data_IF_419498209687
#
_entry.id   IF_419498209687
#
_cell.length_a   1.000
_cell.length_b   1.000
_cell.length_c   1.000
_cell.angle_alpha   90.00
_cell.angle_beta   90.00
_cell.angle_gamma   90.00
#
_symmetry.space_group_name_H-M   'P 1'
#
loop_
_entity.id
_entity.type
_entity.pdbx_description
1 polymer ?
#
# COMPACT_ATOMS: atom_id res chain seq x y z
N UNK A 1 16.62 2.59 2.89
CA UNK A 1 15.46 2.28 3.36
C UNK A 1 14.70 2.04 1.92
N UNK A 2 14.51 0.54 1.59
CA UNK A 2 14.74 0.35 -0.23
C UNK A 2 12.82 0.40 -0.49
N UNK A 3 11.66 0.47 0.62
CA UNK A 3 10.40 -0.19 0.72
C UNK A 3 9.51 0.88 1.12
N UNK A 4 10.10 1.36 2.39
CA UNK A 4 9.22 2.09 2.82
C UNK A 4 9.28 4.29 2.56
N UNK A 5 7.90 4.13 2.40
CA UNK A 5 8.03 6.17 2.28
C UNK A 5 8.67 6.68 3.69
N UNK A 6 9.46 7.84 3.16
CA UNK A 6 10.27 8.71 3.91
C UNK A 6 8.97 9.71 4.48
N UNK A 7 7.58 10.07 4.25
CA UNK A 7 6.53 10.61 4.68
C UNK A 7 5.44 10.41 4.26
N UNK A 8 4.35 10.07 4.68
CA UNK A 8 3.23 9.70 4.93
C UNK A 8 1.97 10.23 5.25
N UNK A 9 1.05 10.64 4.18
CA UNK A 9 -0.01 11.48 4.37
C UNK A 9 -1.11 10.80 4.64
N UNK A 10 -1.73 10.57 5.75
CA UNK A 10 -2.71 9.76 6.41
C UNK A 10 -4.13 10.65 6.81
N UNK A 11 -5.05 10.00 7.46
CA UNK A 11 -6.25 10.83 7.67
C UNK A 11 -5.64 10.89 9.67
N UNK A 12 -5.96 12.16 10.46
CA UNK A 12 -5.36 12.81 11.48
C UNK A 12 -6.27 11.53 12.37
N UNK A 13 -7.75 11.05 12.18
CA UNK A 13 -7.94 10.13 13.09
C UNK A 13 -6.77 8.54 12.93
N UNK A 14 -6.17 8.35 11.92
CA UNK A 14 -5.49 6.90 12.27
C UNK A 14 -4.78 6.48 12.99
N UNK A 15 -5.76 5.33 13.63
CA UNK A 15 -4.74 4.19 14.72
C UNK A 15 -3.15 3.71 14.01
N UNK A 16 -2.71 3.49 15.06
CA UNK A 16 -2.12 2.59 14.39
C UNK A 16 -1.94 1.03 12.87
N UNK A 17 -2.70 0.97 13.12
CA UNK A 17 -4.23 0.17 12.13
C UNK A 17 -3.93 0.57 10.69
N UNK A 18 -3.38 -0.46 10.24
CA UNK A 18 -3.44 -0.69 8.50
C UNK A 18 -4.97 -1.05 8.07
N UNK A 19 -6.30 -0.99 8.92
CA UNK A 19 -7.60 -0.80 8.23
C UNK A 19 -7.98 0.32 8.81
N UNK A 20 -7.02 2.02 7.76
CA UNK A 20 -7.32 2.93 8.11
C UNK A 20 -9.15 3.80 7.01
N UNK A 21 -9.17 4.95 7.74
CA UNK A 21 -9.77 5.66 6.93
C UNK A 21 -9.49 6.45 5.91
N UNK A 22 -10.86 6.67 4.53
CA UNK A 22 -10.14 6.98 3.56
C UNK A 22 -10.30 8.38 3.06
N UNK A 23 -8.67 8.93 2.89
CA UNK A 23 -8.42 10.24 2.50
C UNK A 23 -8.23 10.40 1.27
N UNK A 24 -9.15 11.36 0.51
CA UNK A 24 -9.03 11.90 -0.62
C UNK A 24 -8.29 13.55 -1.11
N UNK A 25 -6.98 13.01 -1.68
CA UNK A 25 -5.93 13.95 -2.14
C UNK A 25 -6.50 14.72 -3.62
N UNK A 26 -6.99 16.06 -3.52
CA UNK A 26 -7.36 16.59 -4.93
C UNK A 26 -6.36 16.60 -6.12
N UNK A 27 -6.58 16.94 -7.18
CA UNK A 27 -5.72 16.72 -8.34
C UNK A 27 -4.72 18.03 -7.85
N UNK A 28 -5.40 19.13 -7.87
CA UNK A 28 -4.11 20.83 -7.25
C UNK A 28 -3.29 20.57 -6.41
N UNK A 29 -3.53 19.25 -5.32
CA UNK A 29 -2.60 19.18 -3.94
C UNK A 29 -1.80 17.98 -4.72
N UNK A 30 -1.69 17.48 -5.33
CA UNK A 30 -1.01 16.13 -6.13
C UNK A 30 -0.26 16.36 -6.74
N UNK A 31 -0.66 17.62 -7.79
CA UNK A 31 0.46 18.17 -8.59
C UNK A 31 1.46 19.13 -7.98
N UNK A 32 0.72 20.29 -6.54
CA UNK A 32 1.93 20.57 -6.32
C UNK A 32 2.83 19.78 -5.08
N UNK A 33 1.95 18.24 -4.58
CA UNK A 33 3.09 17.87 -3.80
C UNK A 33 4.64 17.47 -4.67
N UNK A 34 4.01 16.93 -5.91
CA UNK A 34 4.61 16.18 -6.97
C UNK A 34 6.11 16.98 -7.89
N UNK A 35 5.48 18.41 -7.12
CA UNK A 35 6.43 19.59 -8.02
C UNK A 35 7.36 19.99 -6.89
N UNK A 36 7.10 19.46 -5.88
CA UNK A 36 8.68 19.83 -5.00
C UNK A 36 9.68 19.49 -5.13
N UNK A 37 10.26 20.38 -5.16
CA UNK A 37 11.84 19.70 -5.81
C UNK A 37 12.58 18.31 -5.19
N UNK A 38 12.66 18.22 -3.35
CA UNK A 38 12.58 17.22 -3.11
C UNK A 38 12.02 15.63 -3.10
N UNK A 39 11.14 16.00 -3.75
CA UNK A 39 10.06 14.51 -4.27
C UNK A 39 10.61 13.93 -5.14
N UNK A 40 10.91 12.49 -4.71
CA UNK A 40 11.29 11.77 -6.19
C UNK A 40 9.96 11.13 -6.44
N UNK A 41 9.07 10.35 -5.75
CA UNK A 41 7.91 10.13 -5.84
C UNK A 41 6.80 10.06 -5.03
N UNK A 42 5.46 9.84 -5.18
CA UNK A 42 4.22 10.22 -4.81
C UNK A 42 3.58 9.04 -5.42
N UNK A 43 3.03 8.29 -4.24
CA UNK A 43 2.13 6.67 -4.45
C UNK A 43 1.08 6.85 -3.55
N UNK A 44 -0.03 6.17 -4.06
CA UNK A 44 -1.60 6.04 -3.38
C UNK A 44 -1.58 4.62 -3.37
N UNK A 45 -1.36 4.80 -1.91
CA UNK A 45 -1.45 3.29 -1.72
C UNK A 45 -2.98 2.70 -0.43
N UNK A 46 -3.67 1.93 -1.02
CA UNK A 46 -4.67 1.18 -0.09
C UNK A 46 -4.43 0.05 0.78
N UNK A 47 -4.49 -0.15 1.33
CA UNK A 47 -4.20 -1.39 3.10
C UNK A 47 -5.46 -1.73 3.47
N UNK A 48 -5.66 -2.99 3.70
CA UNK A 48 -6.84 -3.86 4.05
C UNK A 48 -5.84 -5.36 4.76
N UNK A 49 -6.24 -4.90 6.37
CA UNK A 49 -5.84 -6.29 7.12
C UNK A 49 -6.70 -7.35 6.45
N UNK A 50 -6.09 -8.61 6.35
CA UNK A 50 -7.44 -9.53 6.27
C UNK A 50 -6.33 -11.14 6.44
N UNK A 51 -6.91 -12.30 5.96
CA UNK A 51 -6.39 -13.30 6.32
C UNK A 51 -6.27 -14.17 4.49
N UNK A 52 -5.36 -14.83 4.35
CA UNK A 52 -5.51 -15.69 3.41
C UNK A 52 -5.59 -16.99 4.20
N UNK A 53 -6.63 -17.82 3.12
CA UNK A 53 -6.62 -19.31 3.60
C UNK A 53 -6.56 -20.30 2.26
N UNK A 54 -5.79 -21.54 2.80
CA UNK A 54 -5.49 -22.71 1.96
C UNK A 54 -6.26 -24.06 2.65
N UNK A 55 -6.28 -25.27 2.32
CA UNK A 55 -6.74 -26.40 2.88
C UNK A 55 -6.51 -26.23 3.58
N UNK A 56 -5.11 -26.61 4.63
CA UNK A 56 -4.59 -26.95 5.30
C UNK A 56 -3.97 -25.55 6.53
N UNK A 57 -3.94 -24.49 5.72
CA UNK A 57 -3.26 -23.30 6.45
C UNK A 57 -3.81 -21.98 6.76
N UNK A 58 -3.84 -21.04 7.01
CA UNK A 58 -4.30 -19.39 7.31
C UNK A 58 -3.30 -18.92 7.84
N UNK A 59 -2.64 -17.28 7.26
CA UNK A 59 -2.44 -16.60 7.68
C UNK A 59 -2.66 -14.89 7.77
N UNK A 60 -3.04 -14.18 8.92
CA UNK A 60 -2.96 -12.84 8.66
C UNK A 60 -2.46 -12.29 7.78
N UNK A 61 -2.54 -11.21 7.31
CA UNK A 61 -1.89 -10.65 6.64
C UNK A 61 -2.28 -9.16 6.04
N UNK A 62 -1.51 -7.84 5.58
CA UNK A 62 -1.90 -6.58 4.91
C UNK A 62 -1.76 -6.65 3.97
N UNK A 63 -2.96 -6.62 3.23
CA UNK A 63 -2.64 -6.64 1.54
C UNK A 63 -2.65 -5.14 1.30
N UNK A 64 -1.23 -4.63 0.76
CA UNK A 64 -0.94 -2.98 0.39
C UNK A 64 -1.43 -3.50 -1.27
N UNK A 65 -2.80 -2.44 -1.89
CA UNK A 65 -3.01 -1.97 -2.66
C UNK A 65 -2.44 -0.98 -3.61
N UNK A 66 -1.58 -1.35 -4.60
CA UNK A 66 -1.02 -0.43 -5.50
C UNK A 66 -1.63 -0.03 -6.66
N UNK A 67 -1.56 1.01 -7.71
CA UNK A 67 -2.12 1.42 -8.75
C UNK A 67 -1.18 0.94 -9.71
N UNK A 68 -1.44 1.75 -11.28
CA UNK A 68 -0.69 0.84 -12.16
C UNK A 68 0.61 1.85 -12.34
N UNK A 69 0.70 2.96 -11.75
CA UNK A 69 2.11 3.80 -11.80
C UNK A 69 3.03 3.98 -10.72
N UNK A 70 2.47 2.70 -9.82
CA UNK A 70 3.91 1.94 -8.84
C UNK A 70 4.56 1.71 -9.45
N UNK A 71 5.74 2.72 -8.40
CA UNK A 71 7.12 2.44 -8.87
C UNK A 71 7.53 0.91 -8.12
N UNK A 72 7.41 -0.20 -8.88
CA UNK A 72 8.17 -1.48 -8.54
C UNK A 72 9.72 -1.81 -8.95
N UNK A 73 10.28 -1.01 -8.82
CA UNK A 73 11.94 -1.06 -8.89
C UNK A 73 12.30 -1.79 -7.55
N UNK A 74 11.95 -1.62 -6.65
CA UNK A 74 12.48 -2.01 -5.05
C UNK A 74 11.98 -3.81 -5.19
N UNK A 75 10.33 -3.96 -5.60
CA UNK A 75 10.26 -5.51 -5.74
C UNK A 75 10.60 -6.17 -6.54
N UNK A 76 11.37 -5.32 -7.87
CA UNK A 76 11.72 -6.09 -9.80
C UNK A 76 13.38 -6.79 -9.05
N UNK A 77 13.73 -5.58 -7.91
CA UNK A 77 15.04 -6.11 -7.66
C UNK A 77 15.21 -7.13 -6.53
N UNK A 78 14.20 -7.70 -5.71
CA UNK A 78 14.01 -8.62 -4.81
C UNK A 78 12.83 -9.76 -4.98
N UNK A 79 12.65 -9.57 -7.04
CA UNK A 79 11.60 -10.56 -6.77
C UNK A 79 12.89 -12.01 -7.01
N UNK A 80 12.05 -13.03 -6.88
CA UNK A 80 13.19 -14.52 -6.58
C UNK A 80 12.23 -15.62 -7.77
N UNK A 81 10.97 -15.48 -7.92
CA UNK A 81 10.22 -15.88 -8.67
C UNK A 81 8.66 -15.43 -9.71
N UNK A 82 8.82 -15.81 -10.77
CA UNK A 82 7.40 -14.97 -11.53
C UNK A 82 7.61 -13.79 -11.94
N UNK A 83 6.76 -13.04 -11.74
CA UNK A 83 6.41 -11.71 -12.55
C UNK A 83 6.10 -10.28 -11.65
N UNK A 84 6.05 -9.56 -11.87
CA UNK A 84 5.69 -8.15 -11.36
C UNK A 84 4.16 -7.99 -12.03
N UNK A 85 2.99 -8.28 -11.87
CA UNK A 85 1.81 -7.97 -12.64
C UNK A 85 1.99 -6.45 -13.00
N UNK A 86 1.22 -6.00 -14.19
CA UNK A 86 0.80 -4.55 -15.03
C UNK A 86 -0.54 -4.43 -14.15
N UNK A 87 -0.52 -3.55 -13.31
CA UNK A 87 -2.24 -3.50 -13.34
C UNK A 87 -2.59 -2.57 -13.81
N UNK A 88 -2.08 -1.61 -15.15
CA UNK A 88 -3.14 -1.55 -16.26
C UNK A 88 -3.86 -2.48 -16.88
N UNK A 89 -3.13 -3.75 -16.89
CA UNK A 89 -4.16 -4.42 -17.86
C UNK A 89 -5.42 -5.41 -16.89
N UNK A 90 -6.37 -5.96 -17.98
CA UNK A 90 -7.46 -6.22 -16.99
C UNK A 90 -7.07 -7.57 -16.79
N UNK A 91 -6.71 -8.53 -17.54
CA UNK A 91 -5.86 -9.54 -17.12
C UNK A 91 -4.60 -10.10 -15.78
N UNK A 92 -4.18 -8.61 -15.29
CA UNK A 92 -3.56 -8.72 -14.17
C UNK A 92 -4.34 -8.25 -12.91
N UNK A 93 -5.70 -8.27 -13.33
CA UNK A 93 -6.50 -7.47 -11.44
C UNK A 93 -6.23 -8.14 -10.56
N UNK A 94 -6.74 -9.88 -10.41
CA UNK A 94 -6.39 -10.49 -9.60
C UNK A 94 -5.20 -10.68 -9.41
N UNK A 95 -4.27 -10.47 -10.10
CA UNK A 95 -2.89 -11.07 -9.12
C UNK A 95 -2.25 -10.29 -8.16
N UNK A 96 -1.30 -11.03 -7.69
CA UNK A 96 -0.60 -10.35 -6.23
C UNK A 96 0.60 -11.32 -6.15
N UNK A 97 1.57 -10.53 -5.59
CA UNK A 97 2.67 -10.93 -5.30
C UNK A 97 3.16 -11.10 -3.83
N UNK A 98 3.52 -12.13 -3.07
CA UNK A 98 3.79 -12.53 -1.77
C UNK A 98 5.57 -12.56 -1.50
N UNK A 99 5.81 -12.82 0.08
CA UNK A 99 6.96 -13.02 -0.06
C UNK A 99 7.35 -14.25 -0.16
N UNK A 100 8.26 -14.97 -0.23
CA UNK A 100 8.77 -16.42 -0.09
C UNK A 100 8.57 -16.67 1.23
N UNK A 101 8.05 -15.67 2.38
CA UNK A 101 8.60 -16.31 3.68
C UNK A 101 7.04 -16.71 4.05
N UNK A 102 5.87 -16.06 3.23
CA UNK A 102 4.47 -16.50 3.82
C UNK A 102 4.26 -17.39 2.71
N UNK A 103 4.30 -17.21 1.77
CA UNK A 103 4.37 -18.64 0.40
C UNK A 103 5.14 -19.85 1.35
N UNK A 104 5.75 -19.81 1.98
CA UNK A 104 6.76 -21.13 2.72
C UNK A 104 5.89 -21.72 3.60
N UNK A 105 4.91 -20.44 4.74
CA UNK A 105 4.31 -20.81 5.78
C UNK A 105 2.25 -21.16 5.19
N UNK A 106 1.97 -20.90 4.33
CA UNK A 106 0.90 -21.51 3.57
C UNK A 106 0.79 -22.58 2.35
N UNK A 107 1.99 -22.97 2.44
CA UNK A 107 2.35 -24.15 0.91
C UNK A 107 1.75 -23.62 -0.41
N UNK A 108 1.95 -22.49 -0.88
CA UNK A 108 1.74 -21.97 -1.75
C UNK A 108 2.39 -21.29 -2.47
N UNK A 109 2.61 -21.32 -3.71
CA UNK A 109 3.67 -20.94 -5.05
C UNK A 109 2.92 -20.46 -6.20
N UNK A 110 4.37 -20.13 -7.20
CA UNK A 110 3.86 -19.25 -8.09
C UNK A 110 2.74 -20.08 -9.08
N UNK A 111 2.25 -19.34 -9.32
CA UNK A 111 0.76 -19.35 -10.44
C UNK A 111 -0.80 -20.09 -9.58
N UNK A 112 -0.83 -20.61 -7.84
CA UNK A 112 -1.31 -20.88 -6.98
C UNK A 112 -2.87 -19.87 -7.06
N UNK A 113 -3.93 -20.16 -6.87
CA UNK A 113 -4.77 -19.60 -6.78
C UNK A 113 -5.42 -19.34 -5.08
N UNK A 114 -5.48 -18.45 -4.87
CA UNK A 114 -5.69 -18.60 -3.19
C UNK A 114 -7.07 -17.50 -2.87
N UNK A 115 -7.69 -17.81 -1.60
CA UNK A 115 -9.11 -17.08 -1.28
C UNK A 115 -8.31 -15.85 -0.22
N UNK A 116 -8.52 -14.80 -0.35
CA UNK A 116 -8.65 -13.79 0.82
C UNK A 116 -9.58 -13.27 1.55
N UNK A 117 -10.15 -13.40 2.98
CA UNK A 117 -10.94 -13.08 3.26
C UNK A 117 -10.98 -11.50 3.98
N UNK A 118 -11.56 -10.95 3.69
CA UNK A 118 -11.67 -9.47 4.45
C UNK A 118 -12.97 -9.50 5.64
N UNK A 119 -12.82 -8.95 6.61
CA UNK A 119 -13.74 -8.85 8.07
C UNK A 119 -13.85 -7.31 8.15
N UNK A 120 -15.37 -7.25 7.76
CA UNK A 120 -16.02 -6.01 8.05
C UNK A 120 -17.76 -6.21 8.71
N UNK A 121 -18.81 -5.79 8.19
CA UNK A 121 -19.72 -5.68 8.51
C UNK A 121 -20.16 -7.57 8.28
N UNK A 122 -20.02 -7.62 7.16
CA UNK A 122 -19.87 -8.90 6.41
C UNK A 122 -18.67 -9.46 6.10
N UNK A 123 -18.41 -10.91 6.20
CA UNK A 123 -16.93 -11.62 5.70
C UNK A 123 -17.07 -11.50 4.12
N UNK A 124 -16.11 -11.06 3.43
CA UNK A 124 -16.10 -10.79 2.23
C UNK A 124 -14.70 -11.61 1.64
N UNK A 125 -14.97 -11.96 0.89
CA UNK A 125 -13.92 -13.22 0.10
C UNK A 125 -13.77 -12.72 -1.18
N UNK A 126 -12.07 -12.80 -1.61
CA UNK A 126 -11.47 -12.53 -3.17
C UNK A 126 -10.69 -13.47 -3.10
N UNK A 127 -10.56 -13.78 -4.69
CA UNK A 127 -9.92 -14.79 -5.36
C UNK A 127 -8.35 -14.21 -6.08
N UNK A 128 -7.24 -14.42 -5.55
CA UNK A 128 -6.03 -14.07 -5.99
C UNK A 128 -5.48 -15.37 -6.59
N UNK A 129 -4.69 -14.35 -7.86
CA UNK A 129 -3.37 -15.89 -8.42
C UNK A 129 -1.99 -14.67 -7.86
N UNK A 130 -1.33 -16.28 -7.59
CA UNK A 130 0.03 -15.79 -6.90
C UNK A 130 0.91 -15.26 -8.42
N UNK A 131 1.57 -14.33 -9.08
CA UNK A 131 2.22 -14.14 -10.01
C UNK A 131 3.57 -13.48 -10.16
N UNK A 132 3.90 -13.72 -8.72
CA UNK A 132 5.45 -13.22 -8.05
C UNK A 132 5.52 -13.59 -6.61
N UNK A 133 6.79 -13.88 -6.78
CA UNK A 133 7.16 -14.05 -5.53
C UNK A 133 8.56 -13.42 -4.82
N UNK A 134 8.75 -12.72 -3.99
CA UNK A 134 9.72 -11.86 -3.22
C UNK A 134 10.30 -11.95 -2.15
N UNK A 135 11.46 -11.46 -1.92
CA UNK A 135 12.15 -11.90 -0.45
C UNK A 135 12.57 -10.55 -0.66
N UNK A 136 13.01 -9.74 1.12
CA UNK A 136 13.01 -8.38 1.08
C UNK A 136 14.53 -9.16 2.59
N UNK A 137 15.09 -8.55 2.73
CA UNK A 137 15.64 -8.19 3.84
C UNK A 137 15.51 -7.65 5.47
N UNK A 138 13.75 -7.22 5.10
CA UNK A 138 13.18 -6.57 6.23
C UNK A 138 12.04 -7.79 6.46
N UNK A 139 12.89 -8.60 7.44
CA UNK A 139 11.54 -10.14 8.05
C UNK A 139 10.57 -9.74 8.38
N UNK A 140 9.83 -8.60 8.88
CA UNK A 140 8.93 -7.70 9.21
C UNK A 140 7.73 -7.94 8.22
N UNK A 141 8.32 -6.89 7.14
CA UNK A 141 7.79 -6.57 6.06
C UNK A 141 7.46 -8.00 4.93
N UNK A 142 8.19 -9.24 4.81
CA UNK A 142 7.81 -10.08 4.53
C UNK A 142 7.30 -10.88 5.53
N UNK A 143 6.55 -10.88 6.66
CA UNK A 143 6.14 -11.94 7.49
C UNK A 143 4.61 -10.84 7.01
N UNK A 144 4.28 -10.39 6.67
CA UNK A 144 3.08 -9.34 6.90
C UNK A 144 2.75 -8.56 5.72
N UNK A 145 3.14 -8.50 5.05
CA UNK A 145 2.99 -7.88 3.39
C UNK A 145 2.31 -8.54 1.81
N UNK A 146 1.24 -8.49 1.95
CA UNK A 146 1.21 -9.55 0.73
C UNK A 146 0.13 -8.00 -0.65
N UNK A 147 1.13 -7.75 -2.00
CA UNK A 147 0.71 -6.78 -2.92
C UNK A 147 -0.29 -6.92 -4.12
N UNK A 148 -1.13 -6.12 -4.06
CA UNK A 148 -2.43 -6.49 -4.71
C UNK A 148 -2.87 -4.90 -5.78
N UNK A 149 -3.90 -5.41 -6.76
CA UNK A 149 -4.14 -4.00 -7.07
C UNK A 149 -5.22 -3.38 -6.25
N UNK A 150 -4.97 -1.65 -6.07
CA UNK A 150 -5.61 -0.79 -5.24
C UNK A 150 -6.89 -0.98 -5.19
N UNK A 151 -7.44 -1.11 -6.71
CA UNK A 151 -8.83 -1.08 -7.07
C UNK A 151 -9.78 -2.23 -6.39
N UNK A 152 -8.97 -3.62 -5.90
CA UNK A 152 -9.74 -4.49 -5.51
C UNK A 152 -10.20 -4.23 -3.99
N UNK A 153 -8.98 -3.61 -3.29
CA UNK A 153 -9.69 -3.37 -2.05
C UNK A 153 -10.26 -1.66 -1.72
N UNK A 154 -10.06 -0.74 -2.73
CA UNK A 154 -11.11 -0.01 -2.99
C UNK A 154 -12.51 -0.03 -2.79
N UNK A 155 -12.78 -1.33 -3.95
CA UNK A 155 -14.48 -2.10 -4.18
C UNK A 155 -14.77 -2.36 -2.66
N UNK A 156 -13.82 -3.24 -2.10
CA UNK A 156 -14.26 -3.95 -0.90
C UNK A 156 -14.84 -3.30 -0.16
N UNK A 157 -13.89 -1.58 -0.08
CA UNK A 157 -14.39 -1.18 1.14
C UNK A 157 -16.02 0.03 0.89
N UNK A 158 -16.10 -0.15 -0.31
CA UNK A 158 -17.05 0.90 -0.79
C UNK A 158 -16.66 2.14 -1.30
N UNK A 159 -15.23 2.51 -1.33
CA UNK A 159 -14.58 3.35 -1.72
C UNK A 159 -14.35 3.81 -3.40
N UNK A 160 -14.65 5.30 -3.90
CA UNK A 160 -14.42 5.14 -5.30
C UNK A 160 -12.80 5.50 -5.46
N UNK A 161 -12.02 5.68 -6.83
CA UNK A 161 -10.41 5.37 -6.92
C UNK A 161 -10.11 6.38 -6.19
N UNK A 162 -10.31 7.71 -6.25
CA UNK A 162 -9.63 8.90 -5.23
C UNK A 162 -9.38 8.49 -3.88
N UNK A 163 -10.10 7.39 -3.04
CA UNK A 163 -10.04 7.60 -1.63
C UNK A 163 -8.95 5.95 -1.92
N UNK A 164 -8.23 6.68 -0.51
CA UNK A 164 -6.75 6.07 -0.58
C UNK A 164 -6.73 5.75 0.74
N UNK A 165 -5.83 5.06 1.36
CA UNK A 165 -5.42 4.49 2.85
C UNK A 165 -4.31 5.32 3.64
N UNK A 166 -3.43 6.14 2.45
CA UNK A 166 -2.72 6.85 2.62
C UNK A 166 -1.97 7.39 1.31
N UNK A 167 -0.99 8.40 1.30
CA UNK A 167 -0.22 8.81 0.38
C UNK A 167 1.38 8.84 0.84
N UNK A 168 2.23 8.04 0.29
CA UNK A 168 3.55 7.57 0.34
C UNK A 168 4.21 8.80 -0.89
N UNK A 169 5.29 9.21 0.05
CA UNK A 169 6.25 10.04 -0.46
C UNK A 169 7.74 9.55 -0.04
N UNK A 170 8.65 9.90 -1.30
CA UNK A 170 9.69 9.05 -0.97
C UNK A 170 10.53 10.82 -1.66
N UNK A 171 12.08 10.84 -0.80
CA UNK A 171 12.26 11.88 -1.06
C UNK A 171 13.97 11.72 -1.91
N UNK A 172 14.34 12.65 -2.52
CA UNK A 172 15.78 12.36 -3.56
C UNK A 172 17.00 12.65 -1.96
N UNK A 173 16.50 13.37 -1.33
CA UNK A 173 17.41 13.61 0.18
C UNK A 173 16.85 13.44 1.22
N UNK A 174 17.58 12.63 2.48
CA UNK A 174 16.83 12.44 3.18
C UNK A 174 17.12 13.57 4.57
N UNK A 175 17.92 14.59 4.01
CA UNK A 175 18.32 15.44 5.27
C UNK A 175 17.54 16.72 5.32
N UNK A 176 16.76 16.44 4.32
CA UNK A 176 15.43 17.86 4.32
C UNK A 176 13.87 16.74 4.86
N UNK A 177 14.09 16.00 5.40
CA UNK A 177 12.86 15.33 5.72
C UNK A 177 12.20 16.29 6.61
N UNK A 178 12.37 16.49 7.49
CA UNK A 178 11.09 17.48 8.68
C UNK A 178 10.83 18.23 7.76
N UNK A 179 11.47 19.40 7.10
CA UNK A 179 11.49 20.80 6.11
C UNK A 179 10.31 20.29 5.15
N UNK A 180 10.32 19.09 4.23
CA UNK A 180 10.34 19.21 3.21
C UNK A 180 8.39 18.19 3.73
N UNK A 181 8.37 17.69 4.70
CA UNK A 181 7.00 17.16 6.33
C UNK A 181 5.90 18.44 6.19
N UNK A 182 6.78 19.38 6.58
CA UNK A 182 6.34 21.01 7.15
C UNK A 182 5.47 21.13 5.92
N UNK A 183 6.27 21.52 4.79
CA UNK A 183 5.66 21.59 3.17
C UNK A 183 4.56 21.23 2.93
N UNK A 184 4.51 20.02 3.14
CA UNK A 184 3.41 19.00 2.53
C UNK A 184 2.39 19.01 3.40
N UNK A 185 2.55 19.19 4.80
CA UNK A 185 1.59 19.82 5.84
C UNK A 185 0.92 20.93 5.04
N UNK A 186 1.60 21.89 5.48
CA UNK A 186 1.28 23.27 4.60
C UNK A 186 0.43 23.27 3.21
N UNK A 187 0.87 22.57 2.53
CA UNK A 187 -0.08 21.63 1.09
C UNK A 187 -1.32 21.58 1.70
N UNK A 188 -1.64 20.60 2.34
CA UNK A 188 -2.62 19.48 2.51
C UNK A 188 -3.65 20.28 3.32
N UNK A 189 -3.42 21.25 4.02
CA UNK A 189 -3.76 21.82 5.14
C UNK A 189 -4.33 21.68 6.21
N UNK A 190 -5.37 22.50 7.24
CA UNK A 190 -5.81 21.86 7.85
C UNK A 190 -7.43 22.02 7.66
N UNK A 191 -7.95 21.32 6.40
CA UNK A 191 -8.74 21.51 5.81
C UNK A 191 -10.01 20.18 5.43
N UNK A 192 -10.90 20.00 5.51
CA UNK A 192 -11.93 18.55 5.79
C UNK A 192 -11.55 18.32 4.07
N UNK A 193 -11.44 16.74 3.74
CA UNK A 193 -11.34 16.65 2.19
C UNK A 193 -12.37 16.17 2.08
N UNK A 194 -13.30 15.40 0.77
CA UNK A 194 -14.40 15.27 0.48
C UNK A 194 -14.89 14.29 1.46
N UNK A 195 -14.44 13.32 1.88
CA UNK A 195 -14.32 12.04 3.00
C UNK A 195 -14.58 12.85 4.38
N UNK A 196 -14.49 14.03 4.42
CA UNK A 196 -15.02 14.91 5.84
C UNK A 196 -13.66 14.47 7.02
N UNK A 197 -12.37 13.98 6.46
CA UNK A 197 -11.44 13.90 7.43
C UNK A 197 -10.66 14.92 7.08
N UNK A 198 -9.69 14.94 8.44
CA UNK A 198 -8.28 16.00 7.98
C UNK A 198 -7.30 15.44 7.75
N UNK A 199 -5.84 16.28 7.38
CA UNK A 199 -4.56 15.62 6.81
C UNK A 199 -4.37 15.61 7.76
N UNK A 200 -2.79 14.05 8.28
CA UNK A 200 -2.12 14.11 9.05
C UNK A 200 -0.45 13.87 8.20
N UNK A 201 -0.22 14.54 8.26
CA UNK A 201 1.74 14.10 8.02
C UNK A 201 2.76 14.13 8.66
N UNK A 202 3.09 12.62 8.36
CA UNK A 202 3.76 12.16 9.57
C UNK A 202 5.24 11.55 8.65
N UNK A 203 6.26 11.61 9.40
CA UNK A 203 7.51 11.20 8.94
C UNK A 203 7.60 9.92 9.31
N UNK A 204 8.78 9.10 8.70
CA UNK A 204 9.14 7.60 9.00
C UNK A 204 9.74 7.49 10.45
N UNK A 205 10.21 9.15 11.00
CA UNK A 205 10.69 8.67 12.20
C UNK A 205 9.63 8.75 13.53
N UNK A 206 8.59 9.74 13.25
CA UNK A 206 7.27 9.33 13.86
C UNK A 206 6.36 8.28 14.05
N UNK A 207 6.55 7.49 12.46
CA UNK A 207 6.01 6.03 12.19
C UNK A 207 6.32 5.44 12.70
N UNK A 208 7.80 4.60 13.01
CA UNK A 208 8.66 3.83 13.61
C UNK A 208 9.67 4.57 14.21
N UNK A 209 9.35 5.21 15.92
CA UNK A 209 10.04 6.15 16.80
C UNK A 209 11.09 5.00 17.36
#
# INVERSE_FOLDING_TARGET
VGFGSHIQILSYDSSSSFDRKPISVDNPTRLNISQIPEVDRVEYIVTKPGIIKTDDNFKAVVFKGVDSSYDWRFFRKNLIEGNIPDFGKSDDKNKMIISDKLAKQLKIGLGDEVFAYFFQQQVRARKFKISGIYSTTYSDFDNLFVLCRSQEIQTLNGWDSTSVSAVEITLKNFDRLDETANDIQALVGNRFDKNKLLYNTQTIKELYP
#
